data_IF_579162791079
#
_entry.id   IF_579162791079
#
_cell.length_a   1.000
_cell.length_b   1.000
_cell.length_c   1.000
_cell.angle_alpha   90.00
_cell.angle_beta   90.00
_cell.angle_gamma   90.00
#
_symmetry.space_group_name_H-M   'P 1'
#
loop_
_entity.id
_entity.type
_entity.pdbx_description
1 polymer ?
#
# COMPACT_ATOMS: atom_id res chain seq x y z
N UNK A 1 -14.86 -12.16 14.08
CA UNK A 1 -14.02 -10.93 14.42
C UNK A 1 -12.88 -10.44 13.95
N UNK A 2 -13.24 -9.15 13.33
CA UNK A 2 -12.44 -8.68 12.41
C UNK A 2 -11.20 -8.91 13.10
N UNK A 3 -9.87 -8.77 12.92
CA UNK A 3 -8.46 -9.10 12.92
C UNK A 3 -8.04 -7.77 12.91
N UNK A 4 -8.36 -6.64 13.65
CA UNK A 4 -7.68 -5.62 13.71
C UNK A 4 -5.92 -5.62 13.11
N UNK A 5 -5.11 -5.86 14.29
CA UNK A 5 -4.00 -6.19 14.76
C UNK A 5 -3.37 -6.36 13.01
N UNK A 6 -3.68 -7.47 12.20
CA UNK A 6 -3.65 -8.52 10.79
C UNK A 6 -4.03 -7.22 9.87
N UNK A 7 -5.05 -6.35 10.40
CA UNK A 7 -5.75 -5.22 9.32
C UNK A 7 -4.61 -4.95 8.90
N UNK A 8 -3.82 -3.73 10.03
CA UNK A 8 -2.84 -2.99 10.18
C UNK A 8 -1.85 -3.07 9.51
N UNK A 9 -0.91 -4.16 9.84
CA UNK A 9 0.01 -5.07 9.16
C UNK A 9 0.22 -5.16 7.81
N UNK A 10 -1.33 -6.11 7.51
CA UNK A 10 -1.35 -6.34 5.89
C UNK A 10 -1.40 -4.51 4.99
N UNK A 11 -2.51 -3.92 5.61
CA UNK A 11 -3.05 -2.90 4.72
C UNK A 11 -2.27 -1.78 4.42
N UNK A 12 -1.58 -1.29 5.80
CA UNK A 12 -1.53 0.05 6.02
C UNK A 12 0.31 0.27 5.30
N UNK A 13 0.12 -0.30 4.22
CA UNK A 13 1.28 -0.07 2.70
C UNK A 13 0.38 0.53 1.60
N UNK A 14 1.02 1.28 0.69
CA UNK A 14 1.25 1.96 -0.57
C UNK A 14 1.56 1.17 -1.59
N UNK A 15 1.29 1.09 -1.99
CA UNK A 15 1.41 0.15 -3.85
C UNK A 15 1.42 1.24 -4.85
N UNK A 16 3.16 1.61 -5.72
CA UNK A 16 3.14 2.17 -6.64
C UNK A 16 1.96 1.91 -8.04
N UNK A 17 1.61 3.20 -8.45
CA UNK A 17 0.89 2.54 -9.67
C UNK A 17 1.47 2.40 -10.79
N UNK A 18 2.45 2.59 -10.93
CA UNK A 18 3.90 2.69 -12.08
C UNK A 18 4.76 1.66 -11.87
N UNK A 19 5.27 0.77 -10.75
CA UNK A 19 5.66 -0.45 -10.58
C UNK A 19 5.22 -1.49 -9.86
N UNK A 20 4.10 -1.32 -9.31
CA UNK A 20 3.37 -2.00 -7.76
C UNK A 20 4.06 -2.55 -6.86
N UNK A 21 5.03 -1.80 -6.53
CA UNK A 21 6.26 -2.08 -5.35
C UNK A 21 5.02 -1.72 -4.09
N UNK A 22 5.75 -2.32 -3.18
CA UNK A 22 5.02 -2.36 -1.75
C UNK A 22 6.14 -1.22 -1.22
N UNK A 23 5.68 -0.05 -0.60
CA UNK A 23 6.14 1.20 0.14
C UNK A 23 5.20 1.34 1.75
N UNK A 24 6.02 2.13 2.27
CA UNK A 24 5.72 3.03 3.92
C UNK A 24 4.27 3.26 3.45
N UNK A 25 3.88 3.44 4.34
CA UNK A 25 2.44 4.41 4.97
C UNK A 25 3.01 5.84 4.78
N UNK A 26 3.79 6.23 5.17
CA UNK A 26 4.36 8.19 5.22
C UNK A 26 5.26 8.07 3.42
N UNK A 27 5.45 6.87 2.86
CA UNK A 27 6.46 7.06 1.65
C UNK A 27 5.28 8.30 0.60
N UNK A 28 6.28 9.37 0.08
CA UNK A 28 6.18 10.45 -0.61
C UNK A 28 6.66 9.78 -2.04
N UNK A 29 7.19 9.03 -2.73
CA UNK A 29 7.90 8.19 -3.51
C UNK A 29 8.17 6.81 -3.91
N UNK A 30 8.17 6.16 -4.92
CA UNK A 30 8.47 5.32 -4.72
C UNK A 30 9.90 4.76 -4.56
N UNK A 31 10.40 3.99 -3.52
CA UNK A 31 11.78 3.35 -3.14
C UNK A 31 12.18 2.97 -4.48
N UNK A 32 11.45 2.32 -5.59
CA UNK A 32 11.88 1.29 -6.39
C UNK A 32 12.89 2.39 -7.61
N UNK A 33 10.90 3.12 -8.24
CA UNK A 33 11.18 3.71 -9.46
C UNK A 33 11.00 5.15 -9.21
N UNK A 34 11.21 6.06 -8.05
CA UNK A 34 11.22 7.59 -7.88
C UNK A 34 9.67 7.74 -8.02
N UNK A 35 8.62 6.93 -8.45
CA UNK A 35 7.33 7.80 -9.04
C UNK A 35 6.61 7.95 -7.70
N UNK A 36 5.79 9.36 -7.81
CA UNK A 36 5.24 9.68 -6.37
C UNK A 36 3.92 9.28 -6.50
N UNK A 37 3.47 8.57 -7.51
CA UNK A 37 1.74 8.30 -7.50
C UNK A 37 1.89 6.85 -6.68
N UNK A 38 1.45 6.80 -5.61
CA UNK A 38 1.42 5.80 -4.29
C UNK A 38 -0.19 5.42 -4.01
N UNK A 39 -0.47 5.04 -4.35
CA UNK A 39 -2.43 4.25 -4.01
C UNK A 39 -2.04 3.71 -2.41
N UNK A 40 -3.11 3.65 -1.66
CA UNK A 40 -3.40 2.46 -0.69
C UNK A 40 -3.38 1.04 -1.19
N UNK A 41 -3.20 0.22 -0.17
CA UNK A 41 -3.58 -1.16 -0.77
C UNK A 41 -4.91 -1.47 -0.35
N UNK A 42 -5.96 -1.97 -1.33
CA UNK A 42 -7.23 -2.02 -1.10
C UNK A 42 -7.80 -3.45 -0.16
N UNK A 43 -8.32 -2.84 0.67
CA UNK A 43 -8.90 -3.43 2.05
C UNK A 43 -10.16 -4.72 1.77
N UNK A 44 -10.62 -4.21 0.79
CA UNK A 44 -11.80 -5.13 -0.10
C UNK A 44 -11.40 -5.96 -1.36
N UNK A 45 -12.01 -7.06 -1.67
CA UNK A 45 -11.61 -7.94 -2.84
C UNK A 45 -12.40 -6.89 -3.90
N UNK A 46 -11.90 -6.50 -4.96
CA UNK A 46 -12.76 -6.29 -6.38
C UNK A 46 -13.67 -7.14 -7.04
N UNK A 47 -14.64 -6.43 -7.11
CA UNK A 47 -15.03 -7.42 -7.78
C UNK A 47 -15.08 -7.39 -9.39
#
# INVERSE_FOLDING_TARGET
MAFEEAIKRVFMKRICMKCNARNSWKAEKCRKCGYSNLRPKAKEARA
#
